data_IF_335522763962
#
_entry.id   IF_335522763962
#
_cell.length_a   1.000
_cell.length_b   1.000
_cell.length_c   1.000
_cell.angle_alpha   90.00
_cell.angle_beta   90.00
_cell.angle_gamma   90.00
#
_symmetry.space_group_name_H-M   'P 1'
#
loop_
_entity.id
_entity.type
_entity.pdbx_description
1 polymer ?
#
# COMPACT_ATOMS: atom_id res chain seq x y z
N UNK A 1 -16.70 5.10 -1.89
CA UNK A 1 -14.61 5.20 -2.04
C UNK A 1 -13.88 5.78 -1.12
N UNK A 2 -13.45 4.59 -0.41
CA UNK A 2 -12.78 5.58 0.48
C UNK A 2 -11.13 5.43 0.27
N UNK A 3 -10.57 5.92 0.59
CA UNK A 3 -8.62 6.66 0.10
C UNK A 3 -8.27 7.28 0.57
N UNK A 4 -6.90 6.69 1.20
CA UNK A 4 -5.80 6.94 1.95
C UNK A 4 -4.34 7.19 1.07
N UNK A 5 -3.42 8.12 1.70
CA UNK A 5 -1.95 8.03 0.51
C UNK A 5 -1.21 7.77 1.66
N UNK A 6 -0.25 7.40 2.47
CA UNK A 6 0.72 7.27 2.74
C UNK A 6 2.03 7.82 2.28
N UNK A 7 3.25 8.58 3.06
CA UNK A 7 3.80 9.52 2.03
C UNK A 7 5.28 8.46 3.30
N UNK A 8 6.25 8.47 2.19
CA UNK A 8 7.52 7.91 3.33
C UNK A 8 8.95 8.95 2.98
N UNK A 9 8.84 9.53 4.03
CA UNK A 9 10.09 11.07 3.65
C UNK A 9 11.33 10.40 3.37
N UNK A 10 11.50 9.24 3.87
CA UNK A 10 13.23 8.67 3.28
C UNK A 10 13.30 8.46 1.94
N UNK A 11 12.35 7.68 1.35
CA UNK A 11 12.40 7.35 -0.36
C UNK A 11 11.91 8.45 -1.14
N UNK A 12 10.85 9.46 -0.49
CA UNK A 12 9.93 10.44 -1.06
C UNK A 12 8.86 9.34 -1.88
N UNK A 13 8.64 8.36 -1.72
CA UNK A 13 7.48 6.90 -1.94
C UNK A 13 6.01 7.52 -1.54
N UNK A 14 4.94 7.40 -2.56
CA UNK A 14 3.74 7.59 -2.25
C UNK A 14 3.03 5.75 -2.57
N UNK A 15 2.61 5.45 -0.88
CA UNK A 15 1.98 4.48 -1.26
C UNK A 15 0.32 4.74 -1.40
N UNK A 16 -0.67 4.14 -1.89
CA UNK A 16 -2.30 4.33 -1.62
C UNK A 16 -3.03 3.00 -1.26
N UNK A 17 -4.02 3.24 -0.98
CA UNK A 17 -5.25 2.60 -0.11
C UNK A 17 -6.26 2.88 -0.53
N UNK A 18 -7.17 1.84 -1.73
CA UNK A 18 -8.53 2.13 -2.02
C UNK A 18 -8.98 1.76 -1.20
N UNK A 19 -10.53 1.66 -1.15
CA UNK A 19 -11.55 0.42 -0.75
C UNK A 19 -12.73 0.84 -1.07
N UNK A 20 -13.72 -0.11 -1.11
CA UNK A 20 -15.02 0.00 -1.68
C UNK A 20 -15.78 0.23 -0.34
N UNK A 21 -16.72 1.65 0.12
CA UNK A 21 -16.86 0.84 1.43
C UNK A 21 -18.52 -0.11 1.29
N UNK A 22 -18.77 0.30 0.17
CA UNK A 22 -20.07 -1.41 0.45
C UNK A 22 -19.27 -2.99 0.19
N UNK A 23 -18.28 -3.10 -0.21
CA UNK A 23 -17.97 -4.48 -0.02
C UNK A 23 -16.79 -4.66 0.75
N UNK A 24 -16.42 -3.65 1.19
CA UNK A 24 -15.23 -3.58 2.58
C UNK A 24 -14.01 -4.06 2.33
N UNK A 25 -13.60 -4.45 0.59
CA UNK A 25 -12.61 -4.96 -0.27
C UNK A 25 -11.94 -3.58 -0.66
N UNK A 26 -10.49 -3.60 -0.07
CA UNK A 26 -9.48 -2.98 -0.23
C UNK A 26 -7.98 -3.51 -1.06
N UNK A 27 -7.50 -1.96 -1.61
CA UNK A 27 -6.61 -2.74 -2.39
C UNK A 27 -5.67 -1.61 -2.58
N UNK A 28 -4.09 -1.88 -1.96
CA UNK A 28 -3.17 -1.19 -1.62
C UNK A 28 -1.91 -1.48 -3.52
N UNK A 29 -2.18 0.01 -3.55
CA UNK A 29 -1.22 0.47 -4.40
C UNK A 29 0.81 1.15 -4.11
N UNK A 30 1.85 0.31 -4.33
CA UNK A 30 2.89 0.28 -4.34
C UNK A 30 3.76 0.49 -2.86
N UNK A 31 2.44 -0.53 -2.15
CA UNK A 31 3.06 -0.33 -0.72
C UNK A 31 4.40 -0.28 -0.27
N UNK A 32 5.34 0.41 0.75
CA UNK A 32 6.11 0.94 1.36
C UNK A 32 6.53 0.03 2.31
N UNK A 33 7.57 -0.42 3.07
CA UNK A 33 7.68 -0.94 4.64
C UNK A 33 7.77 -0.29 5.67
N UNK A 34 7.72 0.74 5.39
CA UNK A 34 7.99 1.97 6.12
C UNK A 34 6.07 2.46 6.39
N UNK A 35 5.50 2.72 5.47
CA UNK A 35 4.08 2.43 5.49
C UNK A 35 3.22 1.51 5.83
N UNK A 36 3.39 0.32 5.82
CA UNK A 36 2.77 -0.88 6.25
C UNK A 36 1.96 -1.03 7.29
N UNK A 37 2.87 -0.57 8.32
CA UNK A 37 2.11 -0.15 9.97
C UNK A 37 1.16 0.04 9.58
N UNK A 38 0.94 1.44 9.09
CA UNK A 38 0.11 2.61 9.19
C UNK A 38 -1.25 1.88 8.39
N UNK A 39 -0.61 1.27 6.86
CA UNK A 39 -2.13 0.78 6.22
C UNK A 39 -2.79 -0.13 7.13
N UNK A 40 -1.91 -1.52 7.77
CA UNK A 40 -2.83 -2.04 8.54
C UNK A 40 -3.52 -1.89 9.68
N UNK A 41 -3.29 -0.51 10.41
CA UNK A 41 -3.37 -0.10 11.29
C UNK A 41 -5.14 0.53 10.93
N UNK A 42 -4.77 1.36 9.15
CA UNK A 42 -5.85 2.00 8.96
C UNK A 42 -6.94 0.68 8.36
N UNK A 43 -6.54 -0.17 7.97
CA UNK A 43 -7.29 -1.26 7.37
C UNK A 43 -7.80 -2.14 8.19
N UNK A 44 -7.48 -2.24 9.50
CA UNK A 44 -8.13 -2.86 10.92
C UNK A 44 -9.44 -1.76 11.30
N UNK A 45 -9.02 -0.52 11.70
CA UNK A 45 -9.64 0.04 12.20
C UNK A 45 -10.86 0.95 11.06
N UNK A 46 -10.64 1.03 9.99
CA UNK A 46 -11.93 0.84 9.03
C UNK A 46 -12.82 -0.48 8.53
N UNK A 47 -12.48 -1.40 9.58
CA UNK A 47 -12.92 -2.95 8.80
C UNK A 47 -12.77 -3.17 7.57
N UNK A 48 -11.39 -3.11 6.74
CA UNK A 48 -11.58 -3.23 5.26
C UNK A 48 -10.89 -4.92 5.12
N UNK A 49 -11.15 -5.81 3.92
CA UNK A 49 -10.31 -6.97 3.72
C UNK A 49 -9.37 -6.53 2.64
N UNK A 50 -8.17 -6.71 2.80
CA UNK A 50 -6.92 -6.35 1.87
C UNK A 50 -7.42 -7.26 0.89
N UNK A 51 -7.34 -7.01 -0.40
CA UNK A 51 -7.97 -8.17 -1.51
C UNK A 51 -6.89 -8.39 -2.50
N UNK A 52 -5.85 -6.99 -2.54
CA UNK A 52 -5.04 -6.59 -3.69
C UNK A 52 -3.76 -5.74 -3.42
N UNK A 53 -2.87 -5.89 -3.99
CA UNK A 53 -1.92 -5.13 -4.05
C UNK A 53 -1.27 -5.35 -5.13
N UNK A 54 -1.18 -3.89 -6.06
CA UNK A 54 -0.91 -3.30 -7.12
C UNK A 54 0.56 -2.90 -6.74
N UNK A 55 1.56 -3.45 -7.55
CA UNK A 55 3.24 -2.56 -7.53
C UNK A 55 3.10 -2.03 -8.93
N UNK A 56 3.19 -0.75 -8.72
CA UNK A 56 3.90 -0.49 -10.13
C UNK A 56 5.18 -0.26 -10.57
N UNK A 57 5.34 -1.01 -11.03
CA UNK A 57 7.09 -1.11 -11.24
C UNK A 57 7.06 0.29 -11.95
N UNK A 58 7.47 1.52 -11.63
CA UNK A 58 7.67 2.71 -12.75
C UNK A 58 9.29 2.63 -12.80
N UNK A 59 9.67 2.59 -14.57
CA UNK A 59 10.86 2.52 -14.99
C UNK A 59 11.96 2.50 -14.62
N UNK A 60 12.34 3.80 -13.00
CA UNK A 60 12.84 3.85 -12.00
C UNK A 60 13.50 2.83 -11.59
N UNK A 61 12.84 1.71 -11.36
CA UNK A 61 13.34 -0.01 -10.19
C UNK A 61 14.27 0.02 -11.19
N UNK A 62 14.91 0.17 -11.89
CA UNK A 62 15.73 -0.49 -13.07
C UNK A 62 16.74 -0.31 -12.22
N UNK A 63 16.94 0.84 -11.81
CA UNK A 63 18.30 1.51 -11.24
C UNK A 63 18.72 1.48 -9.77
N UNK A 64 17.97 1.54 -8.78
CA UNK A 64 18.61 0.84 -7.18
C UNK A 64 17.17 -0.23 -6.50
N UNK A 65 17.78 -1.49 -6.25
CA UNK A 65 17.67 -1.98 -5.24
C UNK A 65 16.78 -1.54 -4.09
N UNK A 66 15.41 -2.19 -4.15
CA UNK A 66 14.11 -1.83 -3.24
C UNK A 66 13.19 -3.40 -3.23
N UNK A 67 14.07 -3.74 -1.32
CA UNK A 67 12.57 -5.11 -1.63
C UNK A 67 11.40 -4.74 -1.70
N UNK A 68 11.08 -5.41 -2.31
CA UNK A 68 9.33 -5.49 -2.93
C UNK A 68 8.57 -6.00 -1.20
N UNK A 69 7.41 -5.35 -0.90
CA UNK A 69 6.45 -5.96 0.06
C UNK A 69 5.74 -6.48 -0.08
N UNK A 70 5.49 -7.01 -1.03
CA UNK A 70 4.37 -8.00 -1.32
C UNK A 70 4.42 -9.51 -0.73
N UNK A 71 5.72 -9.66 -0.56
CA UNK A 71 5.73 -10.82 0.22
C UNK A 71 5.40 -11.03 1.79
N UNK A 72 5.35 -9.31 2.58
CA UNK A 72 4.99 -9.21 4.00
C UNK A 72 3.55 -8.81 4.64
N UNK A 73 2.61 -9.08 3.18
CA UNK A 73 1.11 -8.90 3.74
C UNK A 73 0.55 -10.40 3.22
N UNK A 74 1.00 -11.03 2.97
CA UNK A 74 0.07 -12.89 2.71
C UNK A 74 0.65 -13.42 4.81
#
# INVERSE_FOLDING_TARGET
>A
MIFRQFFDPKTKRLSHLFADPATRIAAVVDPMLATVDSMLETIAGLDLSLQYILVTCLVTCIHLDHDHVALALT
#
